data_IF_392991763310
#
_entry.id   IF_392991763310
#
_cell.length_a   1.000
_cell.length_b   1.000
_cell.length_c   1.000
_cell.angle_alpha   90.00
_cell.angle_beta   90.00
_cell.angle_gamma   90.00
#
_symmetry.space_group_name_H-M   'P 1'
#
loop_
_entity.id
_entity.type
_entity.pdbx_description
1 polymer ?
#
# COMPACT_ATOMS: atom_id res chain seq x y z
N UNK A 1 -28.44 2.52 6.94
CA UNK A 1 -27.83 4.17 6.81
C UNK A 1 -27.52 3.86 5.68
N UNK A 2 -27.15 5.47 5.36
CA UNK A 2 -26.43 5.76 3.78
C UNK A 2 -25.28 6.60 3.77
N UNK A 3 -24.71 6.71 2.62
CA UNK A 3 -23.28 7.29 2.49
C UNK A 3 -23.65 8.90 2.84
N UNK A 4 -22.50 9.86 3.28
CA UNK A 4 -22.76 11.02 3.69
C UNK A 4 -21.72 11.79 3.39
N UNK A 5 -20.51 10.95 2.60
CA UNK A 5 -19.06 11.68 2.43
C UNK A 5 -18.23 10.48 1.60
N UNK A 6 -17.66 11.30 0.39
CA UNK A 6 -17.15 10.19 0.41
C UNK A 6 -15.65 10.72 -0.71
N UNK A 7 -14.60 10.38 0.38
CA UNK A 7 -13.00 10.46 -0.16
C UNK A 7 -12.29 9.85 -0.97
N UNK A 8 -11.78 10.10 -1.86
CA UNK A 8 -10.36 9.14 -2.56
C UNK A 8 -9.49 10.06 -3.47
N UNK A 9 -8.35 9.12 -3.00
CA UNK A 9 -6.96 10.06 -3.35
C UNK A 9 -6.56 9.40 -4.48
N UNK A 10 -5.57 9.40 -5.53
CA UNK A 10 -4.86 8.68 -6.61
C UNK A 10 -3.78 8.39 -6.79
N UNK A 11 -3.08 6.95 -6.31
CA UNK A 11 -1.87 6.81 -6.36
C UNK A 11 -1.42 6.06 -7.65
N UNK A 12 -0.49 6.49 -8.35
CA UNK A 12 0.25 5.77 -9.36
C UNK A 12 1.32 5.58 -8.91
N UNK A 13 1.77 4.36 -9.40
CA UNK A 13 3.56 3.98 -9.61
C UNK A 13 3.82 4.60 -7.74
N UNK A 14 3.25 3.96 -6.64
CA UNK A 14 3.60 4.64 -5.34
C UNK A 14 3.72 5.54 -4.69
N UNK A 15 3.18 6.86 -5.59
CA UNK A 15 3.19 7.87 -5.23
C UNK A 15 1.85 8.62 -5.61
N UNK A 16 1.14 9.63 -4.38
CA UNK A 16 -0.03 10.75 -4.82
C UNK A 16 0.46 11.52 -6.16
N UNK A 17 -0.97 11.66 -6.78
CA UNK A 17 -0.67 12.44 -8.13
C UNK A 17 -1.05 13.58 -7.54
N UNK A 18 -1.66 13.89 -6.39
CA UNK A 18 -2.60 15.00 -6.20
C UNK A 18 -4.11 14.99 -6.60
N UNK A 19 -4.65 14.13 -7.14
CA UNK A 19 -5.66 14.13 -8.23
C UNK A 19 -6.55 12.94 -6.51
N UNK A 20 -7.84 14.16 -6.40
CA UNK A 20 -8.76 13.48 -5.52
C UNK A 20 -10.42 13.74 -5.57
N UNK A 21 -11.08 13.45 -5.67
CA UNK A 21 -12.17 12.92 -5.31
C UNK A 21 -13.24 12.96 -4.18
N UNK A 22 -13.84 14.46 -3.61
CA UNK A 22 -14.60 14.51 -2.22
C UNK A 22 -15.51 15.03 -2.36
N UNK A 23 -16.25 14.85 -2.08
CA UNK A 23 -17.75 15.53 -2.14
C UNK A 23 -18.56 14.57 -0.65
N UNK A 24 -19.78 16.25 -0.06
CA UNK A 24 -20.73 15.46 0.90
C UNK A 24 -21.81 14.99 0.39
N UNK A 25 -22.81 14.01 1.01
CA UNK A 25 -23.98 13.76 0.52
C UNK A 25 -25.16 13.73 1.34
N UNK A 26 -26.31 14.53 0.50
CA UNK A 26 -27.25 14.56 1.48
C UNK A 26 -27.95 12.81 1.37
N UNK A 27 -28.26 12.15 2.78
CA UNK A 27 -28.57 10.78 2.51
C UNK A 27 -30.07 10.86 2.81
N UNK A 28 -30.74 12.26 2.56
CA UNK A 28 -32.27 12.08 3.06
C UNK A 28 -32.72 11.54 3.64
N UNK A 29 -32.08 11.40 4.89
CA UNK A 29 -32.24 10.91 6.57
C UNK A 29 -32.08 11.75 7.51
N UNK A 30 -32.27 11.60 8.28
CA UNK A 30 -31.27 12.16 10.02
C UNK A 30 -30.33 11.73 9.98
N UNK A 31 -29.65 12.18 10.49
CA UNK A 31 -28.03 11.65 11.19
C UNK A 31 -28.16 10.88 13.21
N UNK A 32 -27.87 9.94 13.13
CA UNK A 32 -27.79 9.08 14.13
C UNK A 32 -26.51 10.13 14.93
N UNK A 33 -27.52 10.27 16.55
CA UNK A 33 -26.79 10.65 17.38
C UNK A 33 -25.52 10.08 17.72
N UNK A 34 -25.11 8.91 17.47
CA UNK A 34 -24.01 7.78 17.84
C UNK A 34 -22.72 8.19 16.66
N UNK A 35 -23.44 8.55 15.27
CA UNK A 35 -22.68 8.39 14.46
C UNK A 35 -22.39 10.13 14.26
N UNK A 36 -23.42 10.92 14.72
CA UNK A 36 -22.85 12.42 14.44
C UNK A 36 -21.50 12.98 15.21
N UNK A 37 -21.46 11.68 16.67
CA UNK A 37 -20.14 12.18 17.76
C UNK A 37 -18.51 11.92 17.12
N UNK A 38 -19.14 10.73 15.77
CA UNK A 38 -17.86 10.49 15.07
C UNK A 38 -17.40 11.54 13.94
N UNK A 39 -18.47 11.45 13.04
CA UNK A 39 -18.15 12.31 11.80
C UNK A 39 -18.03 13.66 11.92
N UNK A 40 -19.02 14.35 12.76
CA UNK A 40 -19.19 15.70 12.97
C UNK A 40 -20.29 16.64 12.27
N UNK A 41 -20.82 15.96 10.99
CA UNK A 41 -21.49 16.43 10.30
C UNK A 41 -22.91 16.22 10.64
N UNK A 42 -23.60 17.58 10.57
CA UNK A 42 -25.35 17.46 10.91
C UNK A 42 -25.89 17.25 9.59
N UNK A 43 -27.35 16.99 10.32
CA UNK A 43 -28.78 16.39 9.18
C UNK A 43 -28.55 18.34 8.72
N UNK A 44 -28.36 19.26 9.01
CA UNK A 44 -28.52 20.40 8.74
C UNK A 44 -27.09 20.84 7.73
N UNK A 45 -26.40 20.43 7.94
CA UNK A 45 -24.89 20.71 6.80
C UNK A 45 -25.60 19.44 5.48
N UNK A 46 -25.40 18.76 5.98
CA UNK A 46 -26.49 17.54 4.73
C UNK A 46 -27.07 18.00 4.02
N UNK A 47 -28.01 18.54 4.45
CA UNK A 47 -29.70 18.87 3.66
C UNK A 47 -29.37 20.26 2.54
N UNK A 48 -28.27 20.63 1.94
CA UNK A 48 -27.71 21.39 1.02
C UNK A 48 -26.95 20.57 0.17
N UNK A 49 -26.82 19.43 0.34
CA UNK A 49 -25.40 18.69 -0.57
C UNK A 49 -26.17 17.80 -1.89
N UNK A 50 -25.61 17.06 -2.43
CA UNK A 50 -26.19 16.35 -3.63
C UNK A 50 -26.75 15.38 -3.07
N UNK A 51 -27.30 14.62 -3.41
CA UNK A 51 -27.70 13.36 -3.69
C UNK A 51 -26.54 12.16 -4.26
N UNK A 52 -26.62 11.40 -3.92
CA UNK A 52 -25.57 9.50 -4.60
C UNK A 52 -26.23 9.53 -5.99
N UNK A 53 -27.53 10.07 -6.08
CA UNK A 53 -27.74 9.65 -7.92
C UNK A 53 -27.08 10.90 -8.78
N UNK A 54 -27.18 11.92 -8.13
CA UNK A 54 -26.73 13.17 -8.89
C UNK A 54 -24.65 13.17 -9.01
N UNK A 55 -24.04 12.67 -8.21
CA UNK A 55 -22.68 12.26 -7.73
C UNK A 55 -22.35 11.43 -8.82
N UNK A 56 -23.12 10.03 -8.79
CA UNK A 56 -22.75 8.92 -9.32
C UNK A 56 -22.10 8.98 -10.70
N UNK A 57 -22.14 9.63 -11.49
CA UNK A 57 -21.71 9.35 -12.48
C UNK A 57 -20.23 10.03 -12.52
N UNK A 58 -19.58 11.14 -11.77
CA UNK A 58 -18.56 11.71 -11.39
C UNK A 58 -17.87 10.48 -10.49
N UNK A 59 -18.58 10.28 -9.56
CA UNK A 59 -17.95 9.36 -8.64
C UNK A 59 -17.36 7.63 -9.44
N UNK A 60 -17.95 7.34 -10.29
CA UNK A 60 -18.07 6.49 -11.05
C UNK A 60 -17.02 6.19 -12.42
N UNK A 61 -16.90 7.38 -12.81
CA UNK A 61 -15.78 8.23 -13.90
C UNK A 61 -14.53 8.36 -12.98
N UNK A 62 -14.27 8.58 -12.05
CA UNK A 62 -13.16 9.34 -11.11
C UNK A 62 -12.42 7.58 -11.07
N UNK A 63 -13.02 6.33 -10.40
CA UNK A 63 -12.87 5.18 -9.80
C UNK A 63 -12.65 4.28 -11.14
N UNK A 64 -13.13 4.61 -12.28
CA UNK A 64 -12.92 3.45 -13.10
C UNK A 64 -11.80 2.85 -14.05
N UNK A 65 -11.99 1.76 -13.97
CA UNK A 65 -10.65 1.26 -14.80
C UNK A 65 -9.06 1.48 -13.47
N UNK A 66 -9.46 1.92 -12.24
CA UNK A 66 -8.36 1.57 -10.99
C UNK A 66 -8.60 -0.03 -10.59
N UNK A 67 -8.00 0.52 -9.21
CA UNK A 67 -7.52 -0.77 -8.11
C UNK A 67 -7.92 -0.06 -7.12
N UNK A 68 -9.40 -0.29 -6.59
CA UNK A 68 -9.89 0.55 -5.13
C UNK A 68 -9.08 -0.16 -3.98
N UNK A 69 -8.37 -0.05 -3.08
CA UNK A 69 -7.90 0.60 -2.00
C UNK A 69 -8.80 0.66 -0.70
N UNK A 70 -9.23 -0.26 -0.04
CA UNK A 70 -10.19 0.08 1.05
C UNK A 70 -9.80 -0.82 2.19
N UNK A 71 -10.23 0.18 3.44
CA UNK A 71 -9.97 -0.79 5.12
C UNK A 71 -11.23 -1.46 5.24
N UNK A 72 -11.53 -2.96 5.61
CA UNK A 72 -12.44 -3.50 5.72
C UNK A 72 -13.67 -3.10 4.10
N UNK A 73 -12.98 -3.63 3.18
CA UNK A 73 -13.64 -3.29 2.03
C UNK A 73 -15.19 -4.05 2.05
N UNK A 74 -15.70 -4.60 2.27
CA UNK A 74 -16.83 -5.68 2.32
C UNK A 74 -17.83 -4.52 2.62
N UNK A 75 -17.45 -3.45 4.00
CA UNK A 75 -18.31 -2.73 4.90
C UNK A 75 -19.07 -1.49 3.58
N UNK A 76 -17.73 -1.26 2.81
CA UNK A 76 -17.89 0.29 1.72
C UNK A 76 -18.57 -0.65 0.78
N UNK A 77 -18.07 -1.15 -0.01
CA UNK A 77 -18.54 -1.73 -1.08
C UNK A 77 -19.81 -1.86 -0.60
N UNK A 78 -20.53 -2.96 -0.07
CA UNK A 78 -21.88 -2.85 0.51
C UNK A 78 -23.18 -1.78 0.84
N UNK A 79 -22.28 -0.80 1.04
CA UNK A 79 -23.08 0.48 1.10
C UNK A 79 -23.07 1.14 -0.16
N UNK A 80 -21.94 1.27 -1.03
CA UNK A 80 -21.88 1.59 -2.17
C UNK A 80 -22.79 0.88 -3.44
N UNK A 81 -22.83 -0.32 -3.14
CA UNK A 81 -23.95 -1.07 -3.81
C UNK A 81 -25.34 -0.77 -3.79
N UNK A 82 -25.36 -0.59 -2.28
CA UNK A 82 -26.66 -0.29 -1.84
C UNK A 82 -26.98 1.25 -2.79
N UNK A 83 -26.20 2.53 -2.30
CA UNK A 83 -27.06 2.95 -3.07
C UNK A 83 -26.99 3.22 -4.64
N UNK A 84 -26.33 2.50 -5.46
CA UNK A 84 -26.25 2.21 -6.50
C UNK A 84 -27.40 1.69 -7.36
N UNK A 85 -27.93 0.86 -6.42
CA UNK A 85 -29.41 -0.20 -6.50
C UNK A 85 -30.39 1.23 -6.16
N UNK A 86 -30.21 1.85 -5.57
CA UNK A 86 -31.15 3.09 -5.19
C UNK A 86 -31.21 3.83 -6.15
N UNK A 87 -30.12 4.30 -7.06
CA UNK A 87 -30.18 4.80 -8.38
C UNK A 87 -31.03 4.64 -9.45
N UNK A 88 -30.68 3.30 -9.62
CA UNK A 88 -31.12 2.33 -10.77
C UNK A 88 -30.81 0.90 -9.95
N UNK A 89 -31.81 0.22 -10.59
CA UNK A 89 -31.42 -1.50 -10.47
C UNK A 89 -31.16 -1.92 -11.40
N UNK A 90 -30.56 -1.40 -12.89
CA UNK A 90 -29.76 -1.40 -14.00
C UNK A 90 -28.38 -1.40 -13.71
N UNK A 91 -28.33 -0.13 -13.23
CA UNK A 91 -27.01 0.03 -13.47
C UNK A 91 -25.70 -1.26 -12.55
N UNK A 92 -24.28 -1.45 -12.85
CA UNK A 92 -23.54 -2.23 -12.46
C UNK A 92 -23.11 -2.44 -10.99
N UNK A 93 -22.82 -3.20 -9.47
CA UNK A 93 -22.03 -2.68 -8.60
C UNK A 93 -20.70 -2.66 -9.23
N UNK A 94 -20.13 -2.14 -8.07
CA UNK A 94 -18.90 -1.08 -7.75
C UNK A 94 -17.84 -2.19 -8.38
N UNK A 95 -17.44 -3.47 -7.98
CA UNK A 95 -16.78 -4.68 -8.47
C UNK A 95 -16.52 -4.77 -9.74
N UNK A 96 -17.55 -4.49 -10.45
CA UNK A 96 -17.76 -4.87 -12.09
C UNK A 96 -17.02 -3.00 -13.09
N UNK A 97 -17.21 -2.05 -12.24
CA UNK A 97 -16.85 -0.78 -12.44
C UNK A 97 -15.42 -0.65 -12.49
N UNK A 98 -14.67 -1.26 -11.64
CA UNK A 98 -13.05 -1.21 -11.24
C UNK A 98 -12.60 -2.64 -11.72
N UNK A 99 -11.07 -2.31 -11.76
CA UNK A 99 -10.08 -3.33 -11.98
C UNK A 99 -10.27 -4.76 -11.09
N UNK A 100 -10.08 -3.82 -9.78
CA UNK A 100 -9.72 -4.81 -8.33
C UNK A 100 -9.99 -3.83 -7.56
N UNK A 101 -10.90 -4.43 -6.34
CA UNK A 101 -10.65 -4.14 -5.22
C UNK A 101 -9.49 -5.15 -4.01
N UNK A 102 -9.26 -4.21 -2.98
CA UNK A 102 -8.20 -5.07 -2.15
C UNK A 102 -8.27 -4.41 -0.99
N UNK A 103 -8.79 -4.89 -0.17
CA UNK A 103 -8.85 -5.15 1.13
C UNK A 103 -7.72 -5.23 1.86
N UNK A 104 -7.30 -3.79 2.40
CA UNK A 104 -5.81 -3.93 3.12
C UNK A 104 -5.94 -3.93 4.20
N UNK A 105 -7.33 -4.28 5.18
CA UNK A 105 -7.48 -4.78 6.41
C UNK A 105 -7.14 -6.43 6.57
N UNK A 106 -7.19 -6.71 5.25
CA UNK A 106 -6.61 -8.48 4.94
C UNK A 106 -5.19 -8.62 5.23
N UNK A 107 -4.50 -7.78 4.29
CA UNK A 107 -3.08 -7.28 4.19
C UNK A 107 -2.45 -7.32 5.22
N UNK A 108 -3.23 -6.45 5.91
CA UNK A 108 -2.75 -6.28 7.53
C UNK A 108 -2.87 -6.98 8.64
N UNK A 109 -3.97 -8.16 8.17
CA UNK A 109 -4.32 -9.33 9.33
C UNK A 109 -3.09 -10.25 9.00
N UNK A 110 -2.35 -10.49 7.22
CA UNK A 110 -1.41 -11.82 7.52
C UNK A 110 -0.23 -11.16 7.77
N UNK A 111 0.31 -9.77 8.10
CA UNK A 111 1.36 -9.03 8.09
C UNK A 111 1.49 -9.36 9.26
N UNK A 112 0.32 -8.65 10.29
CA UNK A 112 0.34 -8.95 12.08
C UNK A 112 -0.74 -9.63 12.32
N UNK A 113 -0.17 -10.83 12.28
CA UNK A 113 -1.49 -11.47 12.95
C UNK A 113 -1.64 -11.57 14.08
N UNK A 114 -2.46 -11.66 14.95
CA UNK A 114 -2.69 -11.37 16.34
C UNK A 114 -2.85 -10.25 17.31
N UNK A 115 -2.76 -9.40 16.26
CA UNK A 115 -2.83 -7.68 16.80
C UNK A 115 -3.65 -6.98 15.90
N UNK A 116 -4.05 -5.53 16.97
CA UNK A 116 -4.97 -5.04 16.43
C UNK A 116 -4.41 -3.99 14.75
N UNK A 117 -5.41 -4.19 14.16
CA UNK A 117 -5.61 -3.80 12.72
C UNK A 117 -6.22 -2.88 11.83
N UNK A 118 -6.76 -1.92 12.81
CA UNK A 118 -7.61 -0.87 12.40
C UNK A 118 -6.76 0.03 12.25
N UNK A 119 -7.21 1.23 11.20
CA UNK A 119 -6.27 2.08 10.70
C UNK A 119 -5.50 2.86 11.87
N UNK A 120 -5.86 3.02 12.69
CA UNK A 120 -5.67 4.11 13.84
C UNK A 120 -4.24 3.00 14.59
N UNK A 121 -4.46 1.86 14.36
CA UNK A 121 -3.39 1.01 14.96
C UNK A 121 -2.26 0.57 14.28
N UNK A 122 -2.50 0.88 12.56
CA UNK A 122 -1.93 0.97 11.33
C UNK A 122 -0.94 2.49 11.21
N UNK A 123 -1.55 3.08 11.64
CA UNK A 123 -0.82 4.78 11.76
C UNK A 123 -0.15 4.80 12.74
N UNK A 124 -0.24 4.59 13.89
CA UNK A 124 0.11 4.24 14.86
C UNK A 124 1.97 2.89 15.06
N UNK A 125 1.65 2.28 14.56
CA UNK A 125 2.63 1.16 13.87
C UNK A 125 3.54 1.62 13.04
N UNK A 126 3.05 2.34 11.79
CA UNK A 126 3.82 2.84 10.76
C UNK A 126 4.41 4.00 11.01
N UNK A 127 4.36 4.48 12.16
CA UNK A 127 4.62 6.04 12.46
C UNK A 127 4.02 7.12 11.54
N UNK A 128 2.55 6.92 11.03
CA UNK A 128 2.01 8.08 9.85
C UNK A 128 2.24 9.55 11.02
N UNK A 129 2.70 10.02 10.43
CA UNK A 129 2.54 11.79 11.29
C UNK A 129 2.51 12.98 9.80
N UNK A 130 1.87 13.74 10.37
CA UNK A 130 1.18 14.94 9.48
C UNK A 130 -0.07 15.19 9.22
N UNK A 131 -0.79 14.33 9.68
CA UNK A 131 -2.29 14.68 9.67
C UNK A 131 -2.83 15.15 11.08
N UNK A 132 -3.77 16.45 10.98
CA UNK A 132 -4.57 17.16 12.05
C UNK A 132 -5.70 15.84 11.98
N UNK A 133 -6.35 15.39 12.88
CA UNK A 133 -7.09 14.24 13.36
C UNK A 133 -8.29 14.45 14.65
N UNK A 134 -8.59 15.57 14.27
CA UNK A 134 -10.10 15.69 15.37
C UNK A 134 -11.30 15.73 14.96
N UNK A 135 -11.64 15.21 13.88
CA UNK A 135 -12.25 14.46 13.33
C UNK A 135 -12.28 13.34 12.50
N UNK A 136 -12.79 12.53 12.33
CA UNK A 136 -12.96 11.77 10.57
C UNK A 136 -13.91 12.17 9.65
N UNK A 137 -12.87 12.41 8.91
CA UNK A 137 -13.10 13.45 7.68
C UNK A 137 -12.84 11.83 6.40
N UNK A 138 -13.65 11.34 5.41
CA UNK A 138 -13.40 10.24 4.72
C UNK A 138 -12.20 10.71 3.67
N UNK A 139 -11.85 11.96 3.02
CA UNK A 139 -10.48 12.57 2.20
C UNK A 139 -9.44 12.25 3.24
N UNK A 140 -9.47 12.59 4.26
CA UNK A 140 -8.19 12.87 5.27
C UNK A 140 -7.80 11.55 5.65
N UNK A 141 -9.13 10.21 5.71
CA UNK A 141 -8.93 9.14 5.77
C UNK A 141 -8.38 8.26 4.82
N UNK A 142 -7.94 8.30 3.68
CA UNK A 142 -7.78 8.16 2.75
C UNK A 142 -6.68 8.43 2.07
N UNK A 143 -5.85 9.56 2.15
CA UNK A 143 -4.88 10.04 2.41
C UNK A 143 -3.93 9.09 3.39
N UNK A 144 -4.32 8.82 4.56
CA UNK A 144 -3.90 8.40 6.10
C UNK A 144 -3.51 6.80 5.14
N UNK A 145 -4.85 5.91 4.75
CA UNK A 145 -4.59 5.02 4.54
C UNK A 145 -3.78 4.34 3.16
N UNK A 146 -3.61 5.57 2.12
CA UNK A 146 -3.00 5.78 1.19
C UNK A 146 -1.26 5.22 1.88
N UNK A 147 -1.15 6.35 2.89
CA UNK A 147 0.51 6.23 3.57
C UNK A 147 0.95 5.23 4.13
N UNK A 148 -0.12 4.92 4.82
CA UNK A 148 -0.07 3.38 5.50
C UNK A 148 -0.34 2.05 4.56
N UNK A 149 -0.53 2.27 3.69
CA UNK A 149 -1.07 1.21 2.16
C UNK A 149 0.55 1.23 1.79
N UNK A 150 1.54 2.21 1.68
CA UNK A 150 2.48 2.77 0.57
C UNK A 150 3.38 2.23 1.90
N UNK A 151 3.13 2.37 3.01
CA UNK A 151 4.30 2.18 4.27
C UNK A 151 3.78 0.61 4.60
N UNK A 152 3.19 -0.60 4.48
CA UNK A 152 3.21 -1.75 4.88
C UNK A 152 3.40 -2.64 3.51
N UNK A 153 3.16 -1.79 2.62
CA UNK A 153 3.84 -2.69 1.10
C UNK A 153 5.38 -2.25 0.74
N UNK A 154 5.42 -1.43 1.52
CA UNK A 154 7.17 -0.57 1.21
C UNK A 154 8.04 -1.10 1.68
N UNK A 155 8.01 -2.29 2.73
CA UNK A 155 9.41 -2.76 3.11
C UNK A 155 10.22 -3.73 1.60
N UNK A 156 11.24 -3.54 2.29
CA UNK A 156 12.22 -4.53 1.40
C UNK A 156 12.10 -5.05 -0.12
N UNK A 157 12.17 -4.29 -1.13
CA UNK A 157 12.14 -5.21 -1.86
C UNK A 157 12.76 -6.51 -1.70
N UNK A 158 11.89 -7.92 -1.72
CA UNK A 158 12.47 -8.80 -1.62
C UNK A 158 13.57 -9.04 -2.57
N UNK A 159 14.85 -9.28 -2.16
CA UNK A 159 16.11 -9.53 -3.06
C UNK A 159 15.64 -10.96 -3.32
N UNK A 160 14.94 -10.81 -4.60
CA UNK A 160 14.87 -12.16 -5.20
C UNK A 160 15.88 -13.22 -5.78
N UNK A 161 16.85 -13.66 -4.63
CA UNK A 161 17.53 -14.29 -4.93
C UNK A 161 17.41 -15.76 -5.89
N UNK A 162 16.00 -16.00 -6.19
CA UNK A 162 15.97 -16.79 -6.95
C UNK A 162 16.77 -17.14 -8.20
N UNK A 163 18.03 -17.81 -8.12
CA UNK A 163 18.61 -18.59 -9.19
C UNK A 163 18.16 -19.12 -10.51
N UNK A 164 18.43 -18.40 -11.40
CA UNK A 164 18.06 -18.33 -13.02
C UNK A 164 18.10 -19.95 -13.24
N UNK A 165 17.73 -20.57 -12.59
CA UNK A 165 17.33 -22.46 -13.10
C UNK A 165 15.96 -22.23 -13.91
N UNK A 166 15.06 -21.39 -14.03
CA UNK A 166 13.95 -21.74 -14.93
C UNK A 166 13.77 -20.62 -16.20
N UNK A 167 14.73 -20.14 -16.75
CA UNK A 167 14.98 -19.37 -18.14
C UNK A 167 15.32 -19.63 -19.28
N UNK A 168 15.32 -21.08 -19.51
CA UNK A 168 15.61 -22.01 -20.60
C UNK A 168 14.21 -22.79 -20.68
N UNK A 169 13.51 -21.75 -21.50
CA UNK A 169 12.73 -22.57 -22.57
C UNK A 169 11.71 -20.80 -22.89
N UNK A 170 12.25 -20.27 -24.09
CA UNK A 170 11.53 -18.97 -24.86
C UNK A 170 12.20 -18.06 -24.96
N UNK A 171 13.42 -18.46 -25.91
CA UNK A 171 14.40 -17.86 -26.46
C UNK A 171 14.09 -17.62 -28.04
N UNK A 172 13.11 -17.02 -28.45
CA UNK A 172 12.66 -16.32 -29.94
C UNK A 172 12.40 -14.79 -29.97
N UNK A 173 13.09 -13.95 -29.98
CA UNK A 173 12.52 -12.57 -30.67
C UNK A 173 13.09 -11.64 -29.65
N UNK A 174 14.30 -11.22 -29.00
CA UNK A 174 14.24 -9.30 -28.86
C UNK A 174 15.89 -9.23 -29.56
N UNK A 175 15.62 -8.64 -30.75
CA UNK A 175 16.68 -7.91 -30.92
C UNK A 175 17.42 -7.56 -30.30
N UNK A 176 18.90 -7.51 -29.78
CA UNK A 176 20.34 -7.06 -29.38
C UNK A 176 20.12 -5.26 -29.49
N UNK A 177 20.25 -4.76 -28.32
CA UNK A 177 20.76 -3.58 -27.85
C UNK A 177 21.54 -3.61 -26.78
N UNK A 178 23.24 -3.36 -27.13
CA UNK A 178 24.26 -4.04 -26.92
C UNK A 178 24.76 -2.37 -25.84
N UNK A 179 24.25 -2.59 -24.72
CA UNK A 179 24.84 -1.90 -23.74
C UNK A 179 25.73 -1.71 -23.22
N UNK A 180 27.06 -1.61 -23.80
CA UNK A 180 28.35 -1.76 -23.57
C UNK A 180 28.05 -1.41 -21.71
N UNK A 181 28.48 -2.44 -20.87
CA UNK A 181 29.13 -2.78 -19.71
C UNK A 181 30.13 -2.29 -19.00
N UNK A 182 29.92 -1.15 -18.18
CA UNK A 182 31.83 -0.97 -17.62
C UNK A 182 32.04 -1.61 -17.12
N UNK A 183 33.25 -2.43 -17.48
CA UNK A 183 33.80 -3.32 -16.75
C UNK A 183 33.80 -2.48 -15.11
N UNK A 184 33.85 -3.81 -14.30
CA UNK A 184 33.65 -3.11 -12.78
C UNK A 184 35.63 -3.52 -12.55
N UNK A 185 36.08 -2.46 -12.18
CA UNK A 185 37.27 -1.96 -11.29
C UNK A 185 37.72 -3.07 -10.41
N UNK A 186 38.13 -4.54 -10.61
CA UNK A 186 38.39 -5.06 -9.28
C UNK A 186 39.79 -4.30 -8.34
N UNK A 187 39.22 -4.78 -7.28
CA UNK A 187 40.77 -4.11 -6.33
C UNK A 187 41.38 -4.96 -6.04
N UNK A 188 42.51 -5.22 -6.63
CA UNK A 188 43.27 -6.37 -5.70
C UNK A 188 44.04 -5.90 -4.23
N UNK A 189 43.92 -7.54 -3.17
CA UNK A 189 44.29 -6.67 -2.20
C UNK A 189 45.60 -6.56 -2.22
N UNK A 190 46.69 -5.51 -1.38
CA UNK A 190 47.77 -5.38 -1.55
C UNK A 190 48.54 -6.28 -0.29
N UNK A 191 49.63 -6.48 -0.84
CA UNK A 191 50.42 -7.71 -0.07
C UNK A 191 50.95 -7.41 1.61
N UNK A 192 50.67 -5.61 1.81
CA UNK A 192 50.32 -5.73 3.26
C UNK A 192 48.84 -5.62 4.00
N UNK A 193 47.95 -5.95 3.24
CA UNK A 193 46.77 -6.16 3.78
C UNK A 193 46.90 -7.69 3.76
N UNK A 194 47.44 -8.65 3.16
CA UNK A 194 47.32 -10.19 3.27
C UNK A 194 48.07 -10.51 4.23
N UNK A 195 49.21 -9.67 4.68
CA UNK A 195 50.44 -10.01 5.61
C UNK A 195 49.54 -9.31 7.25
N UNK A 196 48.41 -8.72 7.03
CA UNK A 196 48.15 -7.79 8.35
C UNK A 196 46.96 -8.96 8.78
N UNK A 197 45.87 -9.13 7.75
CA UNK A 197 45.27 -10.50 7.70
C UNK A 197 45.96 -11.81 8.39
N UNK A 198 46.33 -12.22 7.81
CA UNK A 198 47.34 -13.48 8.09
C UNK A 198 48.10 -12.87 9.44
N UNK A 199 48.21 -12.21 10.09
CA UNK A 199 48.74 -12.17 11.71
C UNK A 199 47.55 -12.08 12.19
N UNK A 200 46.26 -11.48 12.10
CA UNK A 200 44.81 -11.38 12.44
C UNK A 200 44.72 -12.64 12.96
N UNK A 201 44.59 -13.60 11.80
CA UNK A 201 44.07 -14.75 11.83
C UNK A 201 44.67 -16.07 12.81
N UNK A 202 46.43 -15.48 13.07
CA UNK A 202 46.99 -16.57 13.76
C UNK A 202 47.15 -15.98 15.29
N UNK A 203 46.32 -14.39 15.57
CA UNK A 203 46.34 -14.09 16.99
C UNK A 203 45.12 -14.45 17.20
N UNK A 204 43.84 -14.53 16.26
CA UNK A 204 42.95 -15.19 16.51
C UNK A 204 42.76 -17.04 17.00
N UNK A 205 43.53 -17.67 16.35
CA UNK A 205 44.16 -19.12 16.24
C UNK A 205 44.57 -19.42 17.99
N UNK A 206 45.85 -18.77 17.99
CA UNK A 206 45.77 -18.66 19.21
C UNK A 206 45.16 -17.80 20.58
N UNK A 207 44.21 -17.11 20.62
CA UNK A 207 43.44 -16.55 21.26
C UNK A 207 42.18 -17.57 21.86
N UNK A 208 41.68 -18.38 20.72
CA UNK A 208 41.04 -19.62 20.88
C UNK A 208 40.83 -20.61 20.86
N UNK A 209 41.89 -21.23 20.25
CA UNK A 209 42.47 -22.50 20.16
C UNK A 209 41.76 -23.34 19.40
N UNK A 210 40.73 -22.38 17.89
CA UNK A 210 40.65 -23.39 16.91
C UNK A 210 40.69 -22.73 15.57
N UNK A 211 40.87 -23.62 14.53
CA UNK A 211 41.37 -23.10 13.18
C UNK A 211 41.20 -22.27 12.64
N UNK A 212 40.56 -20.93 12.35
CA UNK A 212 39.83 -20.18 11.60
C UNK A 212 39.52 -20.54 10.23
N UNK A 213 38.40 -20.48 10.05
CA UNK A 213 37.20 -21.30 8.75
C UNK A 213 38.36 -20.63 7.24
N UNK A 214 38.41 -19.87 7.52
CA UNK A 214 38.95 -19.29 5.99
C UNK A 214 40.39 -19.31 5.95
N UNK A 215 41.09 -20.43 6.83
CA UNK A 215 42.43 -21.27 6.26
C UNK A 215 41.75 -22.49 5.99
N UNK A 216 40.71 -22.92 5.48
CA UNK A 216 40.67 -24.10 5.45
C UNK A 216 40.33 -23.74 3.73
N UNK A 217 41.51 -24.40 3.04
CA UNK A 217 41.53 -25.05 1.32
C UNK A 217 40.11 -25.57 0.83
N UNK A 218 39.25 -25.12 0.19
CA UNK A 218 37.92 -25.71 -0.39
C UNK A 218 38.94 -26.49 -1.66
N UNK A 219 38.98 -27.61 -1.50
CA UNK A 219 39.27 -28.79 -2.24
C UNK A 219 38.13 -28.53 -3.56
#
# INVERSE_FOLDING_TARGET
HRIIEIGCVEIINRKFTGNEYHTYINPDRDSDEGALRVHGLTTEFLSDKPRFSEIYEDFIDFIKDSELLIHNAEFDIGFLDNEIKLVSKNLNPVEKEVVKITDTLQIAREKHPGQRNSLDALVNRYEINGYDRELHGALLDSKILGDVYLSMTGGQSDLDFTTNESREKNADSVKDKSTSRKKLKVIKVSAKEKARNLEYLAKMKEETDVEPIWNQEHE
#
